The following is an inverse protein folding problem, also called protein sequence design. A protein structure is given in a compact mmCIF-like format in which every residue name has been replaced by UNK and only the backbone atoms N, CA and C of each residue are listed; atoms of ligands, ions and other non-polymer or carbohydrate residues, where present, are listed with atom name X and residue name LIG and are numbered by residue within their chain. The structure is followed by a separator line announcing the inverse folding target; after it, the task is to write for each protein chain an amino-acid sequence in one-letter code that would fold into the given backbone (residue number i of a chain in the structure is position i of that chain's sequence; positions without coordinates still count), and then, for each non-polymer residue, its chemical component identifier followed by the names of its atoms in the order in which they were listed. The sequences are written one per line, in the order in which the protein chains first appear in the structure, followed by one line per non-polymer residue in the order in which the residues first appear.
data_IF_277547811234
#
_entry.id   IF_277547811234
#
_cell.length_a   1.000
_cell.length_b   1.000
_cell.length_c   1.000
_cell.angle_alpha   90.00
_cell.angle_beta   90.00
_cell.angle_gamma   90.00
#
_symmetry.space_group_name_H-M   'P 1'
#
loop_
_entity.id
_entity.type
_entity.pdbx_description
1 polymer ?
#
# COMPACT_ATOMS: atom_id res chain seq x y z
N UNK A 1 6.93 -4.03 -12.63
CA UNK A 1 5.70 -4.64 -12.35
C UNK A 1 5.94 -5.87 -13.62
N UNK A 2 6.06 -5.08 -14.90
CA UNK A 2 5.98 -5.82 -16.45
C UNK A 2 6.77 -6.53 -16.28
N UNK A 3 8.40 -6.83 -15.92
CA UNK A 3 9.39 -7.96 -15.96
C UNK A 3 9.04 -8.79 -15.04
N UNK A 4 8.15 -8.74 -13.64
CA UNK A 4 7.64 -9.33 -12.74
C UNK A 4 6.43 -10.25 -13.41
N UNK A 5 5.50 -9.50 -13.77
CA UNK A 5 4.16 -10.11 -14.65
C UNK A 5 4.44 -11.25 -15.20
N UNK A 6 5.69 -10.76 -16.87
CA UNK A 6 6.27 -11.74 -17.83
C UNK A 6 6.85 -12.99 -17.22
N UNK A 7 8.04 -12.88 -15.94
CA UNK A 7 8.62 -14.17 -14.98
C UNK A 7 7.35 -14.76 -14.35
N UNK A 8 6.09 -14.00 -14.12
CA UNK A 8 5.55 -15.20 -13.37
C UNK A 8 4.53 -15.85 -14.65
N UNK A 9 4.37 -15.38 -16.18
CA UNK A 9 3.77 -15.55 -17.11
C UNK A 9 1.88 -15.18 -16.82
N UNK A 10 2.05 -13.69 -16.25
CA UNK A 10 0.78 -13.02 -15.70
C UNK A 10 1.20 -12.30 -17.02
N UNK A 11 -0.21 -13.04 -17.91
CA UNK A 11 -0.70 -12.20 -18.94
C UNK A 11 -1.64 -10.63 -18.77
N UNK A 12 -2.79 -10.90 -17.81
CA UNK A 12 -3.84 -10.12 -17.35
C UNK A 12 -3.45 -9.39 -16.42
N UNK A 13 -3.73 -8.15 -16.50
CA UNK A 13 -3.48 -7.16 -15.26
C UNK A 13 -4.98 -6.26 -14.63
N UNK A 14 -5.81 -6.66 -13.41
CA UNK A 14 -6.43 -5.49 -13.37
C UNK A 14 -5.95 -4.18 -12.49
N UNK A 15 -6.14 -3.32 -13.72
CA UNK A 15 -5.93 -1.37 -13.05
C UNK A 15 -6.65 -0.79 -11.91
N UNK A 16 -6.69 -0.83 -10.33
CA UNK A 16 -7.60 -0.49 -9.96
C UNK A 16 -7.61 1.08 -9.36
N UNK A 17 -8.85 2.20 -9.62
CA UNK A 17 -8.23 3.43 -9.20
C UNK A 17 -9.73 4.04 -8.87
N UNK A 18 -9.61 5.26 -8.32
CA UNK A 18 -10.41 6.31 -8.11
C UNK A 18 -10.94 7.59 -9.54
N UNK A 19 -11.62 7.49 -9.53
CA UNK A 19 -12.68 8.18 -10.63
C UNK A 19 -11.46 9.21 -11.10
N UNK A 20 -10.73 10.24 -10.13
CA UNK A 20 -9.93 11.36 -10.63
C UNK A 20 -8.25 10.41 -11.30
N UNK A 21 -7.75 9.39 -10.46
CA UNK A 21 -7.14 8.90 -11.50
C UNK A 21 -6.95 8.17 -12.76
N UNK A 22 -8.33 7.89 -13.36
CA UNK A 22 -8.74 7.64 -14.07
C UNK A 22 -7.72 8.21 -15.83
N UNK A 23 -7.64 9.50 -16.06
CA UNK A 23 -6.31 9.34 -16.84
C UNK A 23 -4.95 8.79 -16.91
N UNK A 24 -4.93 8.72 -15.60
CA UNK A 24 -3.51 8.15 -14.93
C UNK A 24 -3.52 6.57 -15.53
N UNK A 25 -3.95 6.19 -14.60
CA UNK A 25 -4.67 4.76 -14.92
C UNK A 25 -4.53 4.03 -16.57
N UNK A 26 -5.23 4.90 -17.16
CA UNK A 26 -5.44 4.57 -18.92
C UNK A 26 -3.88 4.99 -19.28
N UNK A 27 -2.75 5.87 -18.88
CA UNK A 27 -1.45 5.76 -19.36
C UNK A 27 -0.80 4.40 -18.92
N UNK A 28 -0.88 3.99 -17.54
CA UNK A 28 -0.52 2.74 -17.34
C UNK A 28 -1.21 1.69 -17.98
N UNK A 29 -2.46 1.61 -18.05
CA UNK A 29 -2.66 0.62 -19.08
C UNK A 29 -1.84 0.60 -20.84
N UNK A 30 -2.03 1.77 -21.20
CA UNK A 30 -1.52 2.08 -22.72
C UNK A 30 -0.17 1.84 -22.46
N UNK A 31 1.18 1.93 -21.20
CA UNK A 31 2.12 1.49 -20.93
C UNK A 31 1.83 -0.27 -20.65
N UNK A 32 1.40 -0.60 -20.16
CA UNK A 32 1.57 -2.35 -20.08
C UNK A 32 0.97 -2.61 -21.56
N UNK A 33 0.13 -2.34 -22.34
CA UNK A 33 0.06 -2.75 -23.18
C UNK A 33 0.71 -2.71 -24.58
N UNK A 34 1.76 -2.18 -24.55
CA UNK A 34 3.24 -1.33 -25.05
C UNK A 34 4.21 -2.60 -24.80
N UNK A 35 4.19 -3.23 -23.18
CA UNK A 35 4.31 -4.18 -23.10
C UNK A 35 4.40 -5.94 -23.41
N UNK A 36 3.28 -6.39 -24.01
CA UNK A 36 2.73 -7.05 -24.67
C UNK A 36 1.58 -7.82 -23.27
N UNK A 37 1.20 -6.92 -22.43
CA UNK A 37 0.61 -6.98 -20.84
C UNK A 37 -1.13 -6.85 -21.49
N UNK A 38 -1.91 -7.48 -21.14
CA UNK A 38 -3.11 -7.29 -21.44
C UNK A 38 -4.23 -6.56 -20.39
N UNK A 39 -4.56 -5.37 -20.11
CA UNK A 39 -4.77 -4.49 -18.93
C UNK A 39 -6.15 -4.59 -18.87
N UNK A 40 -6.54 -4.46 -17.90
CA UNK A 40 -8.46 -4.53 -17.41
C UNK A 40 -8.60 -3.56 -16.65
N UNK A 41 -9.21 -2.59 -17.22
CA UNK A 41 -9.94 -1.08 -16.55
C UNK A 41 -11.19 -1.32 -16.03
N UNK A 42 -11.35 -0.88 -14.70
CA UNK A 42 -13.16 -0.87 -14.69
C UNK A 42 -13.98 0.06 -15.63
N UNK A 43 -15.17 -0.90 -15.29
CA UNK A 43 -16.16 0.15 -16.29
C UNK A 43 -16.42 2.07 -15.59
N UNK A 44 -17.10 2.28 -15.63
CA UNK A 44 -17.36 4.25 -15.37
C UNK A 44 -17.99 4.10 -14.18
N UNK A 45 -19.15 2.72 -14.02
CA UNK A 45 -20.24 2.62 -12.50
C UNK A 45 -19.44 1.49 -11.78
N UNK A 46 -18.16 1.60 -11.93
CA UNK A 46 -17.39 0.47 -10.42
C UNK A 46 -16.63 1.73 -10.43
N UNK A 47 -16.29 2.47 -10.71
CA UNK A 47 -14.79 3.76 -10.00
C UNK A 47 -15.06 3.64 -8.43
N UNK A 48 -16.80 4.27 -8.31
CA UNK A 48 -16.51 4.68 -6.81
C UNK A 48 -16.97 3.38 -6.01
N UNK A 49 -17.01 2.33 -6.44
CA UNK A 49 -17.19 1.08 -5.95
C UNK A 49 -16.24 -0.01 -5.83
N UNK A 50 -15.29 -0.02 -5.13
CA UNK A 50 -13.79 -0.92 -4.85
C UNK A 50 -13.72 -2.08 -4.78
N UNK A 51 -15.23 -2.87 -4.00
CA UNK A 51 -15.66 -4.18 -3.80
C UNK A 51 -16.12 -4.37 -5.74
N UNK A 52 -17.28 -3.81 -6.74
CA UNK A 52 -17.34 -3.81 -7.56
C UNK A 52 -16.25 -4.20 -8.78
N UNK A 53 -15.17 -3.17 -8.59
CA UNK A 53 -13.79 -2.98 -9.05
C UNK A 53 -12.85 -4.61 -9.03
N UNK A 54 -12.99 -4.80 -7.51
CA UNK A 54 -12.17 -6.33 -7.13
C UNK A 54 -12.81 -7.61 -8.29
N UNK A 55 -14.51 -7.42 -7.97
CA UNK A 55 -15.02 -8.65 -8.48
C UNK A 55 -15.20 -8.75 -9.76
N UNK A 56 -14.93 -7.18 -10.87
CA UNK A 56 -14.98 -7.53 -12.32
C UNK A 56 -13.51 -7.97 -12.13
N UNK A 57 -12.32 -7.94 -11.84
CA UNK A 57 -10.98 -8.19 -12.41
C UNK A 57 -11.17 -9.68 -11.87
N UNK A 58 -11.97 -10.16 -10.64
CA UNK A 58 -12.09 -11.78 -10.57
C UNK A 58 -12.45 -12.08 -11.63
N UNK A 59 -14.23 -11.99 -12.06
CA UNK A 59 -14.96 -12.20 -12.94
C UNK A 59 -13.87 -12.01 -14.32
N UNK A 60 -12.91 -11.00 -14.87
CA UNK A 60 -12.22 -11.06 -15.91
C UNK A 60 -10.55 -12.23 -15.99
N UNK A 61 -10.60 -12.84 -14.79
CA UNK A 61 -9.46 -13.68 -14.44
C UNK A 61 -7.86 -12.93 -14.86
N UNK A 62 -8.01 -12.05 -14.05
CA UNK A 62 -7.11 -11.28 -14.52
C UNK A 62 -5.95 -11.99 -12.87
N UNK A 63 -4.88 -11.95 -13.44
CA UNK A 63 -3.72 -12.95 -12.91
C UNK A 63 -3.54 -12.26 -11.89
N UNK A 64 -3.00 -10.49 -11.95
CA UNK A 64 -2.83 -9.70 -10.45
C UNK A 64 -3.57 -8.30 -10.80
N UNK A 65 -3.63 -8.04 -9.80
CA UNK A 65 -3.99 -6.67 -9.46
C UNK A 65 -3.51 -5.44 -9.48
N UNK A 66 -3.23 -4.45 -9.89
CA UNK A 66 -2.33 -3.29 -10.10
C UNK A 66 -3.28 -2.20 -9.24
N UNK A 67 -2.70 -1.50 -8.01
CA UNK A 67 -3.36 -0.66 -7.13
C UNK A 67 -2.87 1.14 -8.48
N UNK A 68 -3.60 1.58 -9.88
CA UNK A 68 -3.19 2.74 -10.02
C UNK A 68 -3.49 4.13 -9.63
N UNK A 69 -4.17 4.29 -7.81
CA UNK A 69 -4.22 5.21 -7.23
C UNK A 69 -5.84 5.08 -6.89
N UNK A 70 -5.65 4.35 -5.48
CA UNK A 70 -7.08 4.54 -4.98
C UNK A 70 -6.60 5.31 -3.61
N UNK A 71 -7.41 6.22 -3.17
CA UNK A 71 -7.86 6.62 -1.64
C UNK A 71 -7.75 5.77 -0.62
N UNK A 72 -7.22 6.07 0.74
CA UNK A 72 -6.91 4.95 1.77
C UNK A 72 -8.19 3.58 2.03
N UNK A 73 -9.38 4.75 2.09
CA UNK A 73 -10.56 4.31 2.05
C UNK A 73 -10.56 3.13 0.94
N UNK A 74 -10.87 3.32 0.12
CA UNK A 74 -11.20 2.58 -1.40
C UNK A 74 -10.08 1.23 -1.45
N UNK A 75 -8.97 2.01 -0.90
CA UNK A 75 -7.52 0.77 -1.26
C UNK A 75 -8.11 -0.55 -0.10
N UNK A 76 -8.59 0.02 1.22
CA UNK A 76 -8.97 -1.07 1.83
C UNK A 76 -9.69 -1.87 1.95
N UNK A 77 -11.01 -1.15 1.26
CA UNK A 77 -12.07 -2.21 0.83
C UNK A 77 -11.69 -2.88 -0.32
N UNK A 78 -10.97 -2.26 -1.36
CA UNK A 78 -10.62 -3.39 -2.39
C UNK A 78 -9.45 -5.03 -1.82
N UNK A 79 -9.11 -4.20 -1.12
CA UNK A 79 -7.84 -5.24 -0.74
C UNK A 79 -8.51 -6.44 0.09
N UNK A 80 -9.60 -5.68 0.90
CA UNK A 80 -10.69 -6.61 1.51
C UNK A 80 -11.68 -7.63 0.59
N UNK A 81 -11.85 -6.90 -0.59
CA UNK A 81 -12.81 -7.64 -1.92
C UNK A 81 -12.39 -8.52 -2.92
N UNK A 82 -10.93 -8.69 -2.98
CA UNK A 82 -10.11 -9.20 -3.75
C UNK A 82 -9.16 -10.37 -3.27
N UNK A 83 -9.49 -11.76 -4.13
CA UNK A 83 -8.71 -12.58 -3.72
C UNK A 83 -7.29 -12.95 -4.51
N UNK A 84 -7.47 -12.06 -5.84
CA UNK A 84 -6.25 -12.09 -6.58
C UNK A 84 -4.98 -11.60 -5.73
N UNK A 85 -3.72 -11.93 -6.48
CA UNK A 85 -2.68 -10.81 -6.05
C UNK A 85 -2.62 -9.71 -6.26
N UNK A 86 -2.07 -8.61 -5.37
CA UNK A 86 -2.21 -7.14 -5.50
C UNK A 86 -1.11 -6.66 -4.74
N UNK A 87 -0.46 -5.73 -5.60
CA UNK A 87 0.78 -4.99 -5.74
C UNK A 87 0.45 -3.43 -6.07
N UNK A 88 1.00 -2.46 -5.03
CA UNK A 88 0.60 -1.03 -5.26
C UNK A 88 1.59 -0.35 -6.45
N UNK A 89 1.41 -0.01 -7.97
CA UNK A 89 1.95 0.80 -8.35
C UNK A 89 1.87 2.42 -7.48
N UNK A 90 0.97 3.15 -7.54
CA UNK A 90 1.00 4.54 -7.08
C UNK A 90 -0.16 4.78 -5.81
N UNK A 91 0.51 4.91 -4.58
CA UNK A 91 0.03 5.18 -3.20
C UNK A 91 -0.32 6.80 -3.39
N UNK A 92 -1.71 6.73 -3.81
CA UNK A 92 -2.41 8.03 -3.98
C UNK A 92 -2.43 9.05 -2.95
N UNK A 93 -1.72 10.04 -3.56
CA UNK A 93 -1.55 11.20 -2.37
C UNK A 93 -1.30 12.93 -3.22
N UNK A 94 -2.95 13.13 -2.79
CA UNK A 94 -2.94 14.22 -3.70
C UNK A 94 -2.20 15.74 -3.21
N UNK A 95 -2.21 15.83 -2.09
CA UNK A 95 -1.56 16.63 -1.46
C UNK A 95 -0.03 16.96 -1.49
N UNK A 96 0.60 15.48 -2.00
CA UNK A 96 2.27 15.47 -2.04
C UNK A 96 2.39 15.25 -3.18
N UNK A 97 1.51 14.96 -4.70
CA UNK A 97 1.80 14.88 -5.86
C UNK A 97 1.92 13.35 -6.24
N UNK A 98 1.31 12.36 -5.23
CA UNK A 98 1.76 11.20 -5.70
C UNK A 98 2.98 10.51 -4.62
N UNK A 99 3.15 11.47 -3.72
CA UNK A 99 4.65 10.84 -3.14
C UNK A 99 4.67 10.85 -1.89
N UNK A 100 3.88 9.84 -1.53
CA UNK A 100 3.69 10.15 0.42
C UNK A 100 4.80 9.66 1.02
N UNK A 101 5.94 9.37 0.50
CA UNK A 101 7.17 9.38 1.12
C UNK A 101 7.70 10.13 2.23
N UNK A 102 7.26 11.65 1.26
CA UNK A 102 7.62 13.40 1.34
C UNK A 102 6.88 13.45 2.92
N UNK A 103 5.84 13.29 3.25
CA UNK A 103 4.79 13.25 4.35
C UNK A 103 5.90 12.38 5.25
N UNK A 104 6.53 11.36 5.07
CA UNK A 104 7.00 11.34 6.33
C UNK A 104 8.60 12.21 6.77
N UNK A 105 8.96 12.43 5.47
CA UNK A 105 10.29 13.74 6.23
C UNK A 105 9.77 14.30 6.25
N UNK A 106 8.66 15.12 5.94
CA UNK A 106 8.67 16.50 6.23
C UNK A 106 7.31 16.48 7.77
N UNK A 107 7.24 15.11 8.45
CA UNK A 107 6.46 15.33 9.74
C UNK A 107 6.68 16.46 10.52
N UNK A 108 8.08 16.60 10.93
CA UNK A 108 8.29 17.21 11.61
C UNK A 108 8.82 18.51 11.40
N UNK A 109 8.61 19.06 10.41
CA UNK A 109 8.43 20.65 9.98
C UNK A 109 7.27 21.24 8.85
N UNK A 110 6.92 20.53 7.71
CA UNK A 110 5.72 21.26 6.82
C UNK A 110 4.74 20.90 7.51
N UNK A 111 4.78 19.35 7.27
CA UNK A 111 3.07 18.93 7.40
C UNK A 111 3.11 18.45 9.26
N UNK A 112 4.15 18.93 9.88
CA UNK A 112 3.66 18.72 11.20
C UNK A 112 2.46 19.38 11.87
N UNK A 113 1.54 20.04 11.35
CA UNK A 113 0.46 20.46 12.11
C UNK A 113 -0.94 19.52 11.13
N UNK A 114 -0.32 19.30 10.15
CA UNK A 114 -1.62 18.15 9.31
C UNK A 114 -1.84 16.77 9.90
N UNK A 115 -0.21 16.37 10.66
CA UNK A 115 0.14 14.94 10.97
C UNK A 115 -0.04 14.63 12.60
N UNK A 116 -0.16 16.20 13.13
CA UNK A 116 -0.18 16.12 14.70
C UNK A 116 -1.46 17.02 15.23
N UNK A 117 -2.29 15.96 16.08
CA UNK A 117 -2.88 17.33 17.28
C UNK A 117 -4.26 17.52 16.72
N UNK A 118 -5.03 17.36 15.60
CA UNK A 118 -6.25 17.79 15.88
C UNK A 118 -6.87 16.25 15.38
N UNK A 119 -7.13 15.26 15.58
CA UNK A 119 -7.92 14.02 15.55
C UNK A 119 -8.77 14.33 16.66
N UNK A 120 -10.26 14.55 15.61
CA UNK A 120 -11.56 15.01 16.57
C UNK A 120 -11.70 13.71 17.75
N UNK A 121 -11.64 14.25 19.01
CA UNK A 121 -11.96 13.09 20.43
C UNK A 121 -13.55 12.27 19.56
N UNK A 122 -13.93 11.47 18.87
CA UNK A 122 -14.93 10.89 18.63
C UNK A 122 -14.66 9.56 19.58
N UNK A 123 -16.17 10.11 20.62
CA UNK A 123 -16.48 9.06 21.21
C UNK A 123 -17.35 8.10 20.39
N UNK A 124 -17.09 6.77 19.32
CA UNK A 124 -17.28 6.05 18.83
C UNK A 124 -17.37 4.90 19.32
N UNK A 125 -18.55 4.39 19.81
CA UNK A 125 -18.40 2.60 19.75
C UNK A 125 -17.40 1.90 19.08
N UNK A 126 -16.43 0.87 19.83
CA UNK A 126 -15.51 0.24 18.71
C UNK A 126 -16.54 -0.83 17.64
N UNK A 127 -16.13 -0.49 16.72
CA UNK A 127 -16.23 -0.82 15.12
C UNK A 127 -16.40 -2.84 15.22
N UNK A 128 -17.10 -3.93 15.97
CA UNK A 128 -17.53 -4.68 15.97
C UNK A 128 -17.87 -5.32 13.89
N UNK A 129 -16.83 -5.08 13.28
CA UNK A 129 -16.60 -5.56 11.77
C UNK A 129 -16.57 -4.64 10.91
N UNK A 130 -16.34 -5.08 10.12
CA UNK A 130 -15.92 -3.98 8.80
C UNK A 130 -17.03 -3.95 7.79
N UNK A 131 -17.58 -2.45 8.42
CA UNK A 131 -18.62 -2.32 8.07
C UNK A 131 -18.43 -1.70 6.47
N UNK A 132 -19.08 -1.93 5.07
CA UNK A 132 -18.58 -1.57 3.86
C UNK A 132 -18.92 -0.38 3.78
N UNK A 133 -19.73 0.39 4.29
CA UNK A 133 -20.84 1.69 4.86
C UNK A 133 -19.98 2.32 4.93
N UNK A 134 -19.22 2.43 6.43
CA UNK A 134 -18.52 3.26 7.11
C UNK A 134 -17.07 3.26 6.26
N UNK A 135 -16.07 2.26 5.42
CA UNK A 135 -14.83 2.85 5.18
C UNK A 135 -15.82 3.07 3.55
N UNK A 136 -16.62 2.96 2.61
CA UNK A 136 -16.78 4.35 2.13
C UNK A 136 -17.31 5.53 2.57
N UNK A 137 -17.48 5.64 3.76
CA UNK A 137 -18.14 6.91 4.16
C UNK A 137 -16.48 7.59 4.19
N UNK A 138 -15.68 6.83 4.90
CA UNK A 138 -14.32 7.33 5.25
C UNK A 138 -13.46 7.64 4.10
N UNK A 139 -13.68 7.18 2.83
CA UNK A 139 -13.25 7.07 1.71
C UNK A 139 -13.56 8.67 1.16
N UNK A 140 -15.00 9.33 1.30
CA UNK A 140 -15.57 10.68 1.16
C UNK A 140 -14.95 11.46 2.00
N UNK A 141 -14.68 11.19 3.25
CA UNK A 141 -13.89 11.60 3.95
C UNK A 141 -12.88 13.21 3.87
N UNK A 142 -12.06 12.23 3.22
CA UNK A 142 -10.74 12.74 2.35
C UNK A 142 -11.12 14.42 1.68
N UNK A 143 -12.52 13.89 1.00
CA UNK A 143 -12.97 15.32 0.30
C UNK A 143 -13.82 16.29 1.15
N UNK A 144 -14.10 15.63 2.58
CA UNK A 144 -14.78 16.64 3.16
C UNK A 144 -14.30 17.80 4.27
N UNK A 145 -13.10 17.52 3.58
CA UNK A 145 -11.85 18.83 4.89
C UNK A 145 -11.53 19.89 4.03
N UNK A 146 -12.23 21.31 3.99
CA UNK A 146 -11.78 22.29 3.40
C UNK A 146 -10.39 22.93 4.37
N UNK A 147 -9.44 23.67 3.48
CA UNK A 147 -9.72 23.79 2.14
C UNK A 147 -8.15 23.09 1.70
N UNK A 148 -7.93 21.93 1.98
CA UNK A 148 -6.40 21.74 1.36
C UNK A 148 -6.33 20.14 1.81
N UNK A 149 -6.49 19.24 0.65
CA UNK A 149 -6.12 17.58 0.22
C UNK A 149 -5.26 17.63 1.53
N UNK A 150 -5.46 16.18 2.21
CA UNK A 150 -4.55 15.64 3.69
C UNK A 150 -3.39 14.71 2.86
N UNK A 151 -2.58 14.66 3.36
CA UNK A 151 -1.67 13.31 2.84
C UNK A 151 -2.33 12.75 3.19
N UNK A 152 -1.83 11.45 2.67
CA UNK A 152 -2.08 10.01 2.39
C UNK A 152 -1.75 9.25 3.69
N UNK A 153 -0.76 9.72 4.77
CA UNK A 153 -0.48 9.25 5.95
C UNK A 153 -1.54 9.92 6.73
N UNK A 154 -1.95 11.05 6.95
CA UNK A 154 -3.12 11.51 7.64
C UNK A 154 -4.43 11.27 7.58
N UNK A 155 -4.94 10.83 6.42
CA UNK A 155 -5.63 9.79 5.80
C UNK A 155 -5.67 8.19 6.31
N UNK A 156 -4.88 7.90 6.64
CA UNK A 156 -4.57 6.56 7.49
C UNK A 156 -4.62 6.07 8.27
N UNK A 157 -3.88 7.85 9.44
CA UNK A 157 -4.48 7.74 10.27
C UNK A 157 -6.19 7.93 10.76
N UNK A 158 -6.58 8.95 9.93
CA UNK A 158 -8.01 9.27 10.10
C UNK A 158 -8.34 8.02 9.76
N UNK A 159 -8.45 7.07 8.78
CA UNK A 159 -9.35 5.95 8.77
C UNK A 159 -9.01 4.75 10.17
N UNK A 160 -8.00 4.82 10.10
CA UNK A 160 -7.51 3.96 11.96
C UNK A 160 -8.00 4.66 13.12
N UNK A 161 -8.02 5.80 13.46
CA UNK A 161 -8.55 6.34 14.22
C UNK A 161 -10.43 6.10 14.26
N UNK A 162 -10.80 6.30 13.03
CA UNK A 162 -12.01 6.35 12.59
C UNK A 162 -12.88 4.69 12.89
N UNK A 163 -12.22 4.01 12.72
CA UNK A 163 -12.01 1.99 12.95
C UNK A 163 -11.86 2.08 14.44
N UNK A 164 -11.57 2.83 15.50
CA UNK A 164 -11.08 2.48 16.44
C UNK A 164 -9.97 1.37 16.50
N UNK A 165 -9.18 1.94 15.63
CA UNK A 165 -7.68 1.19 15.98
C UNK A 165 -6.79 1.62 17.08
N UNK A 166 -6.26 0.30 17.84
CA UNK A 166 -5.19 0.68 18.99
C UNK A 166 -4.09 0.29 18.31
N UNK A 167 -4.22 -0.54 17.79
CA UNK A 167 -2.37 -1.40 17.55
C UNK A 167 -2.12 -1.59 15.96
N UNK A 168 -1.74 -0.68 15.58
CA UNK A 168 -1.30 -0.83 14.14
C UNK A 168 0.28 -0.99 13.71
N UNK A 169 0.07 -1.89 12.65
CA UNK A 169 1.34 -2.81 11.83
C UNK A 169 1.98 -2.09 10.89
N UNK A 170 3.36 -1.87 10.83
CA UNK A 170 4.01 -1.79 9.50
C UNK A 170 4.90 -2.56 9.17
N UNK A 171 4.57 -2.96 7.97
CA UNK A 171 5.37 -3.43 7.44
C UNK A 171 6.29 -2.95 5.73
N UNK A 172 7.35 -3.79 6.68
CA UNK A 172 8.36 -2.91 5.35
C UNK A 172 9.75 -3.03 5.14
N UNK A 173 10.29 -2.99 3.78
CA UNK A 173 11.18 -3.33 2.88
C UNK A 173 12.61 -2.29 3.86
N UNK A 174 13.64 -3.78 4.12
CA UNK A 174 15.31 -3.10 4.89
C UNK A 174 15.38 -1.69 4.38
N UNK A 175 15.17 -1.48 3.17
CA UNK A 175 15.61 0.25 2.60
C UNK A 175 14.89 1.05 2.84
N UNK A 176 13.90 1.11 3.76
CA UNK A 176 12.71 2.40 4.97
C UNK A 176 12.84 2.00 5.73
N UNK A 177 13.93 1.42 6.67
CA UNK A 177 14.34 1.38 7.52
C UNK A 177 14.35 2.81 8.44
N UNK A 178 14.51 3.94 8.04
CA UNK A 178 14.84 5.25 8.92
C UNK A 178 13.34 5.53 8.31
N UNK A 179 12.82 5.86 7.93
CA UNK A 179 11.34 6.09 7.33
C UNK A 179 10.73 4.91 8.47
N UNK A 180 10.52 3.97 8.41
CA UNK A 180 9.30 3.12 9.22
C UNK A 180 9.84 3.50 10.43
N UNK A 181 10.63 4.14 11.21
CA UNK A 181 11.44 4.36 12.68
C UNK A 181 10.81 5.60 12.85
N UNK A 182 10.73 6.88 11.90
CA UNK A 182 10.32 7.92 11.79
C UNK A 182 8.41 7.55 11.70
N UNK A 183 8.12 7.21 10.86
CA UNK A 183 6.78 6.62 11.20
C UNK A 183 6.09 6.05 12.06
N UNK A 184 6.62 4.92 12.63
CA UNK A 184 6.83 4.52 13.96
C UNK A 184 6.66 5.53 15.31
N UNK A 185 7.24 6.79 15.13
CA UNK A 185 7.42 7.24 16.26
C UNK A 185 5.90 8.11 16.51
N UNK A 186 6.10 8.88 14.65
CA UNK A 186 4.83 9.40 14.46
C UNK A 186 3.30 8.86 14.87
N UNK A 187 3.34 7.59 14.48
CA UNK A 187 2.04 6.56 15.28
C UNK A 187 2.03 6.58 16.53
N UNK A 188 3.15 6.23 17.53
CA UNK A 188 3.01 6.34 18.88
C UNK A 188 2.97 7.88 19.54
N UNK A 189 3.01 8.78 19.25
CA UNK A 189 2.78 10.30 19.08
C UNK A 189 1.53 10.62 18.57
N UNK A 190 0.75 9.87 18.17
CA UNK A 190 -0.49 9.98 17.77
C UNK A 190 -1.62 9.20 18.66
N UNK A 191 -1.15 8.15 19.69
CA UNK A 191 -1.76 7.44 20.77
C UNK A 191 -1.95 5.79 20.11
N UNK A 192 -1.23 5.63 18.95
CA UNK A 192 -1.67 4.35 18.27
C UNK A 192 -0.38 3.44 19.43
N UNK A 193 -0.85 2.35 19.53
CA UNK A 193 0.23 1.20 19.94
C UNK A 193 1.04 0.60 17.91
N UNK A 194 2.41 0.63 17.92
CA UNK A 194 2.81 0.35 16.93
C UNK A 194 3.83 -1.38 16.78
N UNK A 195 3.64 -2.25 16.41
CA UNK A 195 4.12 -3.85 15.62
C UNK A 195 5.06 -3.31 14.21
N UNK A 196 6.13 -3.25 14.25
CA UNK A 196 6.94 -3.34 12.98
C UNK A 196 7.57 -4.61 12.55
N UNK A 197 7.38 -4.94 11.28
CA UNK A 197 8.19 -5.76 10.71
C UNK A 197 9.22 -5.47 9.26
N UNK A 198 10.75 -5.99 9.41
CA UNK A 198 11.25 -5.68 8.04
C UNK A 198 11.29 -6.81 7.14
N UNK A 199 11.18 -6.55 5.86
CA UNK A 199 11.57 -8.00 5.59
C UNK A 199 12.74 -8.98 5.20
N UNK A 200 13.93 -8.36 6.28
CA UNK A 200 14.64 -9.52 6.71
C UNK A 200 14.21 -9.96 7.69
N UNK A 201 12.96 -10.58 8.83
CA UNK A 201 13.02 -10.70 9.31
C UNK A 201 13.39 -12.57 9.30
N UNK A 202 13.22 -12.96 10.41
CA UNK A 202 14.22 -14.26 10.47
C UNK A 202 15.86 -14.32 10.24
N UNK A 203 16.47 -12.95 10.11
CA UNK A 203 17.63 -13.56 9.20
C UNK A 203 18.67 -14.56 8.80
N UNK A 204 17.66 -15.31 7.78
CA UNK A 204 18.06 -16.14 6.96
C UNK A 204 19.30 -16.04 6.13
N UNK A 205 19.95 -16.54 5.87
CA UNK A 205 21.25 -16.25 5.17
C UNK A 205 20.63 -16.98 3.63
N UNK A 206 20.68 -16.13 2.44
CA UNK A 206 20.45 -16.71 0.90
C UNK A 206 21.39 -18.11 0.80
N UNK A 207 22.37 -18.15 1.23
CA UNK A 207 22.64 -19.67 0.75
C UNK A 207 21.92 -20.67 1.64
N UNK A 208 21.53 -20.52 3.07
CA UNK A 208 20.57 -21.68 3.38
C UNK A 208 18.84 -21.84 2.65
N UNK A 209 19.31 -21.13 1.79
CA UNK A 209 18.20 -20.88 0.66
C UNK A 209 18.52 -21.38 -0.48
N UNK A 210 19.23 -22.09 -0.72
CA UNK A 210 20.16 -22.59 -2.10
C UNK A 210 20.29 -21.64 -2.77
N UNK A 211 21.01 -20.37 -2.64
CA UNK A 211 21.15 -19.06 -3.30
C UNK A 211 23.02 -18.89 -3.34
N UNK A 212 23.20 -19.66 -4.38
CA UNK A 212 24.99 -19.60 -4.59
C UNK A 212 25.23 -18.02 -4.42
N UNK A 213 26.46 -17.86 -4.11
CA UNK A 213 27.22 -16.72 -3.79
C UNK A 213 27.17 -15.46 -4.89
N UNK A 214 27.17 -16.07 -6.45
CA UNK A 214 27.24 -15.14 -7.45
C UNK A 214 26.07 -14.91 -7.61
N UNK A 215 25.08 -15.47 -7.12
CA UNK A 215 23.60 -15.00 -7.63
C UNK A 215 23.31 -14.16 -6.57
N UNK A 216 24.54 -13.54 -5.47
CA UNK A 216 23.87 -12.35 -4.92
C UNK A 216 23.72 -11.19 -5.59
N UNK A 217 23.31 -10.22 -4.76
CA UNK A 217 23.47 -8.57 -5.13
C UNK A 217 24.96 -8.71 -5.17
N UNK A 218 25.50 -8.71 -4.25
CA UNK A 218 27.06 -8.36 -3.69
C UNK A 218 27.68 -9.86 -3.34
N UNK A 219 27.91 -10.21 -4.20
CA UNK A 219 28.90 -11.25 -4.37
C UNK A 219 30.19 -11.16 -3.03
N UNK A 220 30.26 -12.29 -2.58
CA UNK A 220 31.29 -12.60 -0.99
C UNK A 220 30.94 -11.68 0.13
N UNK A 221 29.91 -10.91 0.21
CA UNK A 221 29.06 -10.09 1.38
C UNK A 221 27.67 -11.35 2.12
N UNK A 222 27.57 -11.38 3.41
CA UNK A 222 26.59 -12.12 3.94
C UNK A 222 25.16 -11.01 3.18
N UNK A 223 24.33 -12.22 3.04
CA UNK A 223 22.60 -11.25 2.59
C UNK A 223 21.85 -12.53 2.86
N UNK A 224 20.68 -11.41 3.69
CA UNK A 224 19.50 -12.52 3.81
C UNK A 224 18.49 -12.03 3.05
N UNK A 225 18.03 -13.29 3.15
CA UNK A 225 16.74 -13.49 1.94
C UNK A 225 15.99 -13.07 2.90
N UNK A 226 14.92 -11.71 1.69
CA UNK A 226 13.49 -11.51 2.30
C UNK A 226 12.45 -12.93 2.57
N UNK A 227 11.70 -12.03 3.88
CA UNK A 227 10.55 -13.71 4.43
C UNK A 227 9.04 -12.36 4.18
N UNK A 228 8.52 -12.24 3.17
CA UNK A 228 7.13 -11.54 3.52
C UNK A 228 6.38 -12.37 4.15
N UNK A 229 6.41 -13.53 3.71
CA UNK A 229 5.26 -14.53 4.80
C UNK A 229 5.22 -14.40 6.10
N UNK A 230 6.60 -14.24 6.98
CA UNK A 230 6.90 -13.57 7.93
C UNK A 230 6.73 -12.29 8.63
N UNK A 231 6.63 -11.61 7.33
CA UNK A 231 6.80 -10.20 8.14
C UNK A 231 4.65 -10.40 7.77
N UNK A 232 3.62 -11.03 7.37
CA UNK A 232 2.37 -11.11 7.99
C UNK A 232 2.56 -11.79 9.06
N UNK A 233 2.99 -12.80 9.33
CA UNK A 233 2.58 -13.89 10.37
C UNK A 233 2.84 -13.43 11.80
N UNK A 234 4.30 -12.50 11.78
CA UNK A 234 4.71 -11.70 12.94
C UNK A 234 3.10 -10.74 13.15
N UNK A 235 3.10 -10.07 12.30
CA UNK A 235 2.03 -8.74 12.35
C UNK A 235 0.76 -9.75 12.83
N UNK A 236 0.49 -10.95 12.51
CA UNK A 236 -1.45 -11.38 12.93
C UNK A 236 -0.44 -11.75 14.37
N UNK A 237 0.11 -12.28 14.74
CA UNK A 237 0.74 -12.57 15.79
C UNK A 237 0.75 -11.55 17.42
N UNK A 238 1.39 -10.55 16.88
CA UNK A 238 0.81 -9.53 17.45
C UNK A 238 -0.50 -8.72 17.13
N UNK A 239 -1.45 -9.22 16.86
CA UNK A 239 -2.57 -8.86 16.81
C UNK A 239 -3.30 -7.33 16.63
N UNK A 240 -2.40 -7.05 15.40
CA UNK A 240 -2.55 -5.85 14.87
C UNK A 240 -3.79 -5.84 14.35
N UNK A 241 -4.63 -4.40 14.18
CA UNK A 241 -6.29 -4.17 13.85
C UNK A 241 -5.94 -3.41 12.55
N UNK A 242 -4.82 -2.65 12.15
CA UNK A 242 -4.64 -2.11 10.97
C UNK A 242 -3.01 -2.35 10.41
N UNK A 243 -3.00 -2.17 8.78
CA UNK A 243 -1.66 -2.53 9.10
C UNK A 243 -1.04 -1.38 7.78
N UNK A 244 -0.25 -0.77 7.96
CA UNK A 244 0.87 0.10 6.67
C UNK A 244 1.93 -0.69 5.83
N UNK A 245 1.14 -0.64 5.12
CA UNK A 245 2.89 -1.11 4.47
C UNK A 245 3.80 -0.57 3.81
N UNK A 246 4.99 -0.02 3.82
CA UNK A 246 6.24 1.01 3.94
C UNK A 246 6.48 0.30 2.51
N UNK A 247 6.70 0.86 1.62
CA UNK A 247 7.57 0.24 0.12
C UNK A 247 8.46 -1.47 0.24
N UNK A 248 7.16 -2.35 -0.43
CA UNK A 248 7.89 -3.44 -0.35
C UNK A 248 8.44 -3.96 -1.96
N UNK A 249 9.35 -5.10 -2.40
CA UNK A 249 9.45 -5.48 -3.68
C UNK A 249 7.82 -5.56 -4.89
N UNK A 250 7.95 -5.55 -5.45
CA UNK A 250 7.06 -5.79 -6.43
C UNK A 250 6.96 -7.60 -5.89
N UNK A 251 5.67 -8.26 -5.80
CA UNK A 251 5.68 -9.48 -5.34
C UNK A 251 5.76 -10.15 -3.93
N UNK A 252 6.39 -9.14 -3.31
CA UNK A 252 6.65 -9.48 -1.68
C UNK A 252 5.86 -8.54 -1.10
N UNK A 253 5.25 -7.54 -1.57
CA UNK A 253 4.16 -7.27 -0.68
C UNK A 253 2.76 -7.79 -1.21
N UNK A 254 2.07 -8.63 -2.67
CA UNK A 254 0.95 -9.63 -2.51
C UNK A 254 1.40 -10.84 -1.72
N UNK A 255 2.59 -10.90 -1.33
CA UNK A 255 2.85 -12.49 -0.25
C UNK A 255 2.53 -12.42 0.95
N UNK A 256 3.15 -10.81 1.65
CA UNK A 256 2.50 -9.94 2.85
C UNK A 256 1.44 -10.06 2.97
N UNK A 257 0.38 -9.71 2.47
CA UNK A 257 -1.14 -9.14 1.71
C UNK A 257 -1.55 -10.45 2.48
N UNK A 258 -0.93 -11.47 0.84
CA UNK A 258 -1.87 -12.80 1.50
C UNK A 258 -1.56 -13.39 2.63
N UNK A 259 -0.78 -13.00 3.60
CA UNK A 259 -0.68 -13.61 5.20
C UNK A 259 -1.65 -13.05 6.16
N UNK A 260 -1.71 -11.65 5.83
CA UNK A 260 -2.43 -10.40 6.79
C UNK A 260 -4.21 -11.18 7.23
N UNK A 261 -4.61 -10.89 8.41
CA UNK A 261 -5.60 -10.67 8.43
C UNK A 261 -5.87 -9.60 9.07
N UNK A 262 -5.45 -8.70 9.45
CA UNK A 262 -6.37 -7.30 9.58
C UNK A 262 -5.64 -6.54 7.94
N UNK A 263 -6.93 -5.89 8.05
CA UNK A 263 -7.27 -4.89 6.80
C UNK A 263 -5.49 -3.66 6.36
N UNK A 264 -5.65 -3.81 5.40
CA UNK A 264 -4.18 -3.15 4.94
C UNK A 264 -4.37 -2.27 3.86
N UNK A 265 -3.04 -0.98 4.01
CA UNK A 265 -3.20 0.06 3.30
C UNK A 265 -1.34 0.31 2.40
N UNK A 266 -1.33 0.25 1.47
CA UNK A 266 -0.30 0.77 0.95
C UNK A 266 0.57 2.45 1.30
N UNK A 267 0.93 2.64 2.22
CA UNK A 267 1.48 4.04 2.57
C UNK A 267 2.22 4.49 1.44
N UNK A 268 2.93 3.87 1.00
CA UNK A 268 4.28 3.81 -0.31
C UNK A 268 4.60 2.83 -1.15
N UNK A 269 3.93 3.00 -2.70
CA UNK A 269 4.57 2.08 -3.42
C UNK A 269 6.29 2.41 -3.62
N UNK A 270 6.61 1.12 -3.79
CA UNK A 270 8.33 0.92 -3.86
C UNK A 270 9.07 1.64 -5.04
N UNK A 271 9.77 2.74 -5.51
CA UNK A 271 10.28 2.65 -6.35
C UNK A 271 11.82 3.55 -6.50
N UNK A 272 12.85 2.73 -6.15
CA UNK A 272 14.28 3.32 -6.16
C UNK A 272 15.31 4.51 -6.80
N UNK A 273 13.99 4.42 -8.10
CA UNK A 273 14.70 4.76 -9.11
C UNK A 273 14.04 7.05 -9.26
N UNK A 274 12.94 6.54 -8.87
CA UNK A 274 12.37 7.64 -8.93
C UNK A 274 11.73 8.70 -7.57
N UNK A 275 12.55 7.78 -6.43
CA UNK A 275 12.39 8.64 -4.70
C UNK A 275 11.17 8.04 -4.55
N UNK A 276 10.52 6.35 -4.77
CA UNK A 276 8.98 6.60 -4.76
C UNK A 276 8.30 7.34 -5.02
N UNK A 277 8.22 8.30 -6.40
CA UNK A 277 7.56 8.95 -7.10
C UNK A 277 6.75 8.21 -8.60
N UNK A 278 6.67 6.99 -8.38
CA UNK A 278 6.64 5.87 -9.47
C UNK A 278 5.30 6.99 -10.42
N UNK A 279 4.49 7.49 -10.30
CA UNK A 279 3.75 8.54 -11.29
C UNK A 279 4.87 9.31 -12.20
N UNK A 280 6.14 9.56 -11.60
CA UNK A 280 6.98 10.38 -12.18
C UNK A 280 7.65 9.83 -13.35
N UNK A 281 7.49 8.53 -13.94
CA UNK A 281 7.29 7.51 -14.77
C UNK A 281 6.64 7.86 -15.82
N UNK A 282 5.40 7.89 -15.25
CA UNK A 282 4.46 8.17 -16.72
C UNK A 282 4.23 9.74 -17.17
N UNK A 283 5.32 10.67 -16.65
CA UNK A 283 5.13 11.90 -17.10
C UNK A 283 6.75 11.89 -18.31
N UNK A 284 7.27 11.04 -18.37
CA UNK A 284 8.73 10.86 -19.25
C UNK A 284 8.18 9.90 -20.36
N UNK A 285 7.30 9.16 -20.99
CA UNK A 285 6.99 8.45 -21.64
C UNK A 285 6.27 9.11 -23.05
#
# INVERSE_FOLDING_TARGET
IGEFSRLMGFETLGIAHCPDMAPVAKRVAEAFQAEGIHPILPAPSQLDDPGAQATHFSQMGTHMNVLGGMCVGHEVLFLQSTAVPTVSLIARDTRLFHNPVAGIYTSRSYLKNDLFGHWPKRERPLYKGWDMETLATLSCAGKQYPPHPRPRLAEAMDVAHTLGVQRIGVSFCVGFKEEAKTLSGLLKSNGFQVSSTCCKTGAVPKEAAGIADEQKIRPGKPEMICNPLAQGELLNRDEVQFVMILGQCVGHDSLTLGRLKAPAVYLVAKDRVLAHNSVAALNSI
#
